data_IF_756085835775
#
_entry.id   IF_756085835775
#
_cell.length_a   1.000
_cell.length_b   1.000
_cell.length_c   1.000
_cell.angle_alpha   90.00
_cell.angle_beta   90.00
_cell.angle_gamma   90.00
#
_symmetry.space_group_name_H-M   'P 1'
#
loop_
_entity.id
_entity.type
_entity.pdbx_description
1 polymer ?
#
# COMPACT_ATOMS: atom_id res chain seq x y z
N UNK A 1 -5.48 -22.73 14.25
CA UNK A 1 -4.96 -22.35 12.94
C UNK A 1 -3.84 -22.86 12.87
N UNK A 2 -3.75 -23.49 10.75
CA UNK A 2 -2.37 -23.55 10.03
C UNK A 2 -1.99 -22.48 9.37
N UNK A 3 -0.73 -22.02 9.39
CA UNK A 3 -0.32 -20.49 8.10
C UNK A 3 0.95 -21.54 8.08
N UNK A 4 0.48 -21.24 6.39
CA UNK A 4 1.11 -21.84 5.15
C UNK A 4 2.53 -20.70 4.64
N UNK A 5 3.39 -20.93 4.28
CA UNK A 5 4.09 -19.94 3.49
C UNK A 5 3.59 -20.45 1.80
N UNK A 6 2.92 -20.08 1.16
CA UNK A 6 3.25 -20.19 -0.74
C UNK A 6 4.46 -20.90 -0.90
N UNK A 7 4.39 -21.71 -2.16
CA UNK A 7 5.61 -22.04 -3.17
C UNK A 7 5.90 -20.66 -3.77
N UNK A 8 6.60 -20.50 -4.68
CA UNK A 8 7.21 -19.58 -5.53
C UNK A 8 6.48 -19.80 -6.86
N UNK A 9 5.76 -20.71 -7.01
CA UNK A 9 4.92 -20.99 -8.12
C UNK A 9 3.44 -20.59 -8.04
N UNK A 10 3.04 -20.77 -7.02
CA UNK A 10 1.92 -20.21 -6.41
C UNK A 10 1.38 -18.63 -6.50
N UNK A 11 3.07 -18.58 -5.84
CA UNK A 11 3.11 -16.95 -5.75
C UNK A 11 3.02 -15.98 -6.99
N UNK A 12 3.30 -16.73 -8.09
CA UNK A 12 3.32 -15.98 -9.49
C UNK A 12 1.84 -16.40 -10.05
N UNK A 13 1.37 -17.23 -9.52
CA UNK A 13 0.52 -17.38 -9.96
C UNK A 13 -1.14 -16.41 -9.59
N UNK A 14 -0.79 -15.47 -8.17
CA UNK A 14 -1.69 -14.94 -7.37
C UNK A 14 -1.22 -13.62 -8.45
N UNK A 15 -0.45 -12.99 -8.72
CA UNK A 15 0.27 -12.23 -9.67
C UNK A 15 -1.13 -11.31 -10.18
N UNK A 16 -1.80 -11.90 -11.04
CA UNK A 16 -2.94 -11.93 -12.23
C UNK A 16 -4.09 -11.66 -11.31
N UNK A 17 -3.86 -12.67 -10.34
CA UNK A 17 -5.54 -12.41 -9.76
C UNK A 17 -6.03 -11.23 -9.11
N UNK A 18 -7.26 -10.86 -9.56
CA UNK A 18 -7.77 -10.10 -8.41
C UNK A 18 -7.70 -10.14 -6.74
N UNK A 19 -7.22 -9.16 -6.51
CA UNK A 19 -7.62 -8.66 -4.98
C UNK A 19 -9.01 -8.40 -4.39
N UNK A 20 -9.01 -8.87 -3.03
CA UNK A 20 -10.75 -8.37 -2.57
C UNK A 20 -10.33 -7.58 -1.51
N UNK A 21 -9.06 -7.36 -1.04
CA UNK A 21 -8.92 -5.79 -0.04
C UNK A 21 -6.90 -6.07 -0.35
N UNK A 22 -6.30 -5.10 0.07
CA UNK A 22 -5.22 -4.81 0.50
C UNK A 22 -4.19 -6.17 0.32
N UNK A 23 -3.41 -6.51 -0.50
CA UNK A 23 -2.55 -7.69 -0.51
C UNK A 23 -3.51 -9.00 -0.14
N UNK A 24 -4.73 -8.98 -0.15
CA UNK A 24 -5.53 -9.93 -0.20
C UNK A 24 -6.11 -11.00 -1.07
N UNK A 25 -5.97 -12.33 -1.11
CA UNK A 25 -6.59 -13.08 -2.26
C UNK A 25 -7.40 -13.92 -1.12
N UNK A 26 -8.32 -14.61 -1.83
CA UNK A 26 -8.99 -16.09 -1.25
C UNK A 26 -8.94 -16.71 -1.75
N UNK A 27 -8.84 -17.85 -1.92
CA UNK A 27 -8.29 -19.29 -2.72
C UNK A 27 -8.91 -20.77 -1.79
N UNK A 28 -9.24 -21.52 -2.61
CA UNK A 28 -9.03 -22.57 -2.24
C UNK A 28 -7.99 -23.59 -2.32
N UNK A 29 -7.44 -24.93 -1.21
CA UNK A 29 -6.32 -25.66 -1.20
C UNK A 29 -7.17 -26.88 -0.62
N UNK A 30 -7.66 -27.72 -2.02
CA UNK A 30 -8.46 -28.95 -2.07
C UNK A 30 -9.21 -27.94 -1.52
N UNK A 31 -10.24 -28.69 -0.10
CA UNK A 31 -11.52 -28.33 -0.05
C UNK A 31 -11.58 -26.98 1.13
N UNK A 32 -10.58 -26.86 1.55
CA UNK A 32 -9.93 -25.75 2.60
C UNK A 32 -9.93 -24.04 1.71
N UNK A 33 -10.43 -23.44 2.47
CA UNK A 33 -10.60 -21.89 2.32
C UNK A 33 -9.63 -21.31 2.73
N UNK A 34 -8.66 -20.80 2.58
CA UNK A 34 -7.74 -20.24 2.35
C UNK A 34 -7.72 -18.14 2.40
N UNK A 35 -7.09 -17.54 3.28
CA UNK A 35 -7.12 -16.47 2.61
C UNK A 35 -5.36 -16.30 2.18
N UNK A 36 -5.08 -15.74 1.23
CA UNK A 36 -3.45 -15.35 1.35
C UNK A 36 -3.54 -14.02 1.08
N UNK A 37 -2.28 -13.64 2.03
CA UNK A 37 -1.76 -12.14 2.67
C UNK A 37 -0.48 -11.95 1.73
N UNK A 38 -0.47 -11.06 1.24
CA UNK A 38 0.91 -10.02 0.49
C UNK A 38 1.65 -11.24 -0.51
N UNK A 39 0.78 -12.12 -1.22
CA UNK A 39 0.95 -13.09 -1.54
C UNK A 39 2.00 -14.40 -1.17
N UNK A 40 2.80 -14.44 -0.16
CA UNK A 40 3.79 -14.73 0.52
C UNK A 40 2.90 -16.14 1.88
N UNK A 41 1.59 -15.92 2.20
CA UNK A 41 1.38 -16.16 3.41
C UNK A 41 -0.22 -16.57 2.88
N UNK A 42 -0.17 -17.97 3.30
CA UNK A 42 -1.71 -18.66 3.23
C UNK A 42 -1.99 -18.87 4.66
N UNK A 43 -3.28 -18.41 4.81
CA UNK A 43 -4.23 -18.64 6.17
C UNK A 43 -4.92 -19.56 6.51
N UNK A 44 -5.35 -20.45 6.67
CA UNK A 44 -6.66 -21.28 6.65
C UNK A 44 -7.26 -20.91 7.82
N UNK A 45 -8.62 -20.58 7.26
CA UNK A 45 -9.61 -19.89 7.98
C UNK A 45 -10.78 -21.16 8.90
N UNK A 46 -10.26 -21.42 9.93
CA UNK A 46 -10.78 -22.68 10.70
C UNK A 46 -11.01 -21.18 11.99
N UNK A 47 -12.05 -22.16 12.82
CA UNK A 47 -12.50 -21.55 14.16
C UNK A 47 -11.25 -21.14 15.08
N UNK A 48 -10.26 -21.85 15.20
CA UNK A 48 -9.03 -21.70 15.49
C UNK A 48 -8.18 -20.82 15.09
N UNK A 49 -8.32 -20.20 13.86
CA UNK A 49 -7.58 -19.41 13.33
C UNK A 49 -7.86 -17.70 14.48
N UNK A 50 -9.02 -17.88 14.42
CA UNK A 50 -9.04 -16.08 15.34
C UNK A 50 -8.62 -15.81 16.67
N UNK A 51 -8.20 -17.88 17.64
CA UNK A 51 -7.56 -17.42 18.69
C UNK A 51 -5.89 -16.94 18.74
N UNK A 52 -5.04 -17.93 17.55
CA UNK A 52 -3.60 -17.26 17.21
C UNK A 52 -3.50 -16.23 16.67
N UNK A 53 -4.56 -15.17 15.64
CA UNK A 53 -4.13 -13.81 15.22
C UNK A 53 -4.29 -13.04 16.73
N UNK A 54 -5.10 -13.40 17.42
CA UNK A 54 -4.84 -12.01 19.05
C UNK A 54 -3.63 -12.68 19.27
N UNK A 55 -2.89 -13.81 19.49
CA UNK A 55 -1.74 -14.48 20.14
C UNK A 55 -0.53 -13.40 19.53
N UNK A 56 -0.52 -13.50 18.13
CA UNK A 56 0.99 -13.11 17.23
C UNK A 56 0.62 -11.20 17.54
N UNK A 57 -0.81 -10.48 17.57
CA UNK A 57 -0.89 -9.34 17.70
C UNK A 57 -0.51 -8.81 19.33
N UNK A 58 -0.07 -9.79 19.85
CA UNK A 58 -0.30 -9.57 21.68
C UNK A 58 1.63 -9.49 21.93
N UNK A 59 2.35 -10.42 20.91
CA UNK A 59 3.48 -10.52 20.86
C UNK A 59 4.79 -9.27 20.40
N UNK A 60 3.45 -9.14 18.80
CA UNK A 60 3.94 -7.58 18.18
C UNK A 60 3.90 -6.27 18.94
N UNK A 61 3.47 -6.32 19.79
CA UNK A 61 3.06 -4.81 20.60
C UNK A 61 4.18 -4.88 21.97
N UNK A 62 4.96 -5.81 21.75
CA UNK A 62 6.03 -6.29 23.06
C UNK A 62 7.15 -5.90 22.29
N UNK A 63 7.27 -5.86 20.76
CA UNK A 63 8.90 -5.45 20.32
C UNK A 63 8.67 -4.30 19.36
N UNK A 64 8.26 -3.25 19.89
CA UNK A 64 8.31 -1.74 19.60
C UNK A 64 9.32 -1.59 19.80
N UNK A 65 10.71 -1.91 19.62
CA UNK A 65 11.94 -0.70 19.08
C UNK A 65 13.07 -1.79 19.39
N UNK A 66 13.99 -1.72 18.08
CA UNK A 66 15.18 -1.67 17.49
C UNK A 66 15.29 -2.48 16.12
N UNK A 67 16.41 -2.05 15.43
CA UNK A 67 16.74 -1.94 13.95
C UNK A 67 15.56 -3.12 13.11
N UNK A 68 15.33 -2.61 11.74
CA UNK A 68 14.05 -2.90 10.59
C UNK A 68 14.75 -3.99 9.86
N UNK A 69 16.46 -4.31 9.87
CA UNK A 69 16.88 -5.16 9.10
C UNK A 69 16.66 -6.46 10.09
N UNK A 70 16.79 -6.50 11.60
CA UNK A 70 17.02 -7.63 11.90
C UNK A 70 15.41 -8.08 12.28
N UNK A 71 14.16 -7.29 11.95
CA UNK A 71 12.73 -7.34 11.55
C UNK A 71 12.42 -8.52 10.59
N UNK A 72 12.90 -7.44 9.54
CA UNK A 72 12.73 -8.09 7.76
C UNK A 72 13.47 -9.53 8.50
N UNK A 73 14.57 -9.98 8.81
CA UNK A 73 15.22 -11.13 8.60
C UNK A 73 14.64 -12.01 9.54
N UNK A 74 14.28 -11.58 11.03
CA UNK A 74 13.27 -12.80 11.77
C UNK A 74 12.24 -13.36 11.13
N UNK A 75 11.00 -12.00 10.24
CA UNK A 75 9.93 -12.25 9.44
C UNK A 75 10.19 -13.59 8.42
N UNK A 76 11.44 -13.31 8.13
CA UNK A 76 12.11 -14.14 6.92
C UNK A 76 12.10 -15.10 7.31
N UNK A 77 12.88 -15.29 8.89
CA UNK A 77 13.18 -16.38 8.84
C UNK A 77 11.89 -17.25 9.51
N UNK A 78 10.75 -16.67 10.11
CA UNK A 78 9.54 -17.54 10.37
C UNK A 78 8.83 -17.72 9.55
N UNK A 79 8.60 -17.09 8.29
CA UNK A 79 7.76 -17.42 6.92
C UNK A 79 8.63 -18.26 6.21
N UNK A 80 9.93 -18.74 6.93
CA UNK A 80 10.57 -19.89 6.10
C UNK A 80 10.76 -21.09 6.95
N UNK A 81 10.42 -20.82 8.17
CA UNK A 81 9.61 -22.19 9.02
C UNK A 81 8.74 -22.45 9.01
N UNK A 82 7.58 -22.15 8.15
CA UNK A 82 6.32 -22.50 8.00
C UNK A 82 6.00 -23.82 6.73
N UNK A 83 5.24 -24.31 6.71
CA UNK A 83 4.68 -25.61 6.47
C UNK A 83 4.24 -24.91 4.85
N UNK A 84 4.97 -25.48 3.94
CA UNK A 84 4.34 -25.36 2.21
C UNK A 84 3.19 -25.55 2.09
N UNK A 85 2.49 -24.73 1.48
CA UNK A 85 0.96 -25.11 0.56
C UNK A 85 1.46 -24.64 -0.47
N UNK A 86 0.78 -25.78 -1.39
CA UNK A 86 0.79 -26.30 -2.74
C UNK A 86 -0.47 -26.34 -3.27
N UNK A 87 -0.96 -26.76 -4.72
CA UNK A 87 -2.43 -26.45 -5.18
C UNK A 87 -3.71 -25.66 -4.76
N UNK A 88 -2.86 -24.21 -4.53
CA UNK A 88 -3.90 -23.50 -4.39
C UNK A 88 -4.86 -22.54 -5.54
N UNK A 89 -6.23 -22.72 -5.22
CA UNK A 89 -6.66 -22.31 -6.79
C UNK A 89 -7.15 -21.00 -6.22
N UNK A 90 -7.10 -19.68 -7.08
CA UNK A 90 -7.44 -18.74 -6.77
C UNK A 90 -9.13 -18.67 -7.26
N UNK A 91 -10.13 -17.90 -6.29
CA UNK A 91 -11.46 -17.71 -6.47
C UNK A 91 -11.67 -16.07 -7.32
N UNK A 92 -12.45 -16.59 -8.22
CA UNK A 92 -13.02 -15.56 -8.92
C UNK A 92 -13.63 -14.59 -8.31
N UNK A 93 -13.04 -13.13 -8.71
CA UNK A 93 -13.15 -12.03 -8.14
C UNK A 93 -14.80 -12.04 -7.54
N UNK A 94 -15.51 -12.25 -8.39
CA UNK A 94 -17.02 -11.94 -7.52
C UNK A 94 -17.65 -12.70 -6.72
N UNK A 95 -16.80 -14.36 -6.64
CA UNK A 95 -17.24 -15.23 -5.83
C UNK A 95 -15.98 -14.60 -4.41
N UNK A 96 -14.88 -14.15 -4.20
CA UNK A 96 -13.87 -13.89 -3.72
C UNK A 96 -14.29 -12.65 -2.83
N UNK A 97 -15.23 -11.55 -3.18
CA UNK A 97 -15.53 -10.43 -2.67
C UNK A 97 -16.65 -11.23 -1.69
N UNK A 98 -17.56 -11.61 -2.02
CA UNK A 98 -18.71 -12.35 -1.59
C UNK A 98 -18.29 -13.35 -0.30
N UNK A 99 -17.26 -13.82 -0.44
CA UNK A 99 -16.35 -14.76 0.76
C UNK A 99 -15.77 -13.75 1.93
N UNK A 100 -15.35 -12.88 0.99
CA UNK A 100 -14.60 -11.64 1.95
C UNK A 100 -15.40 -10.51 2.49
N UNK A 101 -16.67 -10.73 1.94
CA UNK A 101 -17.81 -9.74 2.59
C UNK A 101 -18.45 -10.51 4.04
N UNK A 102 -18.82 -11.29 3.94
CA UNK A 102 -18.80 -12.76 4.72
C UNK A 102 -17.84 -12.75 6.03
N UNK A 103 -16.76 -12.89 5.41
CA UNK A 103 -15.87 -12.64 6.89
C UNK A 103 -15.28 -11.39 7.61
N UNK A 104 -16.08 -10.24 6.40
CA UNK A 104 -16.00 -9.14 6.94
C UNK A 104 -17.53 -8.65 8.15
N UNK A 105 -18.11 -9.20 7.93
CA UNK A 105 -19.47 -9.16 8.80
C UNK A 105 -19.46 -10.21 9.40
N UNK A 106 -18.97 -11.13 9.94
CA UNK A 106 -18.31 -11.82 11.28
C UNK A 106 -17.00 -10.93 12.04
N UNK A 107 -16.41 -10.57 11.53
CA UNK A 107 -15.39 -9.93 12.40
C UNK A 107 -16.32 -8.54 13.21
N UNK A 108 -15.96 -8.98 14.43
CA UNK A 108 -17.17 -7.83 15.42
C UNK A 108 -15.71 -6.55 15.57
N UNK A 109 -14.59 -6.73 14.92
CA UNK A 109 -14.25 -5.08 14.93
C UNK A 109 -14.65 -4.39 13.57
N UNK A 110 -15.71 -3.78 13.56
CA UNK A 110 -15.62 -2.52 13.18
C UNK A 110 -14.64 -1.82 12.74
N UNK A 111 -13.54 -2.09 11.69
CA UNK A 111 -12.64 -1.51 11.76
C UNK A 111 -13.87 0.53 11.64
N UNK A 112 -13.73 1.35 12.26
CA UNK A 112 -14.41 2.52 12.02
C UNK A 112 -13.91 2.69 10.91
N UNK A 113 -15.36 3.36 10.12
CA UNK A 113 -14.92 3.92 8.89
C UNK A 113 -13.74 4.86 8.98
N UNK A 114 -12.97 4.78 7.75
CA UNK A 114 -11.55 5.84 8.12
C UNK A 114 -12.15 6.89 8.12
N UNK A 115 -12.10 7.73 9.06
CA UNK A 115 -12.39 9.28 9.42
C UNK A 115 -12.44 9.78 8.08
N UNK A 116 -13.66 10.55 7.85
CA UNK A 116 -13.75 11.74 6.93
C UNK A 116 -12.93 12.21 6.47
N UNK A 117 -12.20 12.69 5.20
CA UNK A 117 -11.53 13.69 5.23
C UNK A 117 -11.64 14.34 5.37
N UNK A 118 -10.96 15.31 6.33
CA UNK A 118 -11.17 16.67 7.19
C UNK A 118 -11.24 17.69 5.66
N UNK A 119 -12.88 18.51 5.55
CA UNK A 119 -13.49 19.20 4.31
C UNK A 119 -12.38 20.72 4.06
N UNK A 120 -11.39 20.51 4.83
CA UNK A 120 -10.30 20.97 4.51
C UNK A 120 -8.86 21.03 5.61
N UNK A 121 -7.97 20.47 5.17
CA UNK A 121 -6.76 20.47 5.75
C UNK A 121 -6.05 22.21 5.73
N UNK A 122 -6.85 22.96 6.73
CA UNK A 122 -5.89 24.33 6.71
C UNK A 122 -5.24 24.83 6.55
N UNK A 123 -4.33 25.61 5.29
CA UNK A 123 -2.74 26.30 5.59
C UNK A 123 -1.81 25.10 5.24
N UNK A 124 -1.86 23.76 5.04
CA UNK A 124 -0.88 22.82 4.91
C UNK A 124 -0.10 23.39 3.73
N UNK A 125 -0.73 23.43 2.32
CA UNK A 125 0.35 24.23 0.95
C UNK A 125 -0.25 25.42 0.94
N UNK A 126 0.52 25.87 1.63
CA UNK A 126 0.78 28.24 1.67
C UNK A 126 1.27 28.58 0.48
N UNK A 127 2.24 27.49 -0.42
CA UNK A 127 3.15 27.84 -1.64
C UNK A 127 2.28 27.62 -2.57
N UNK A 128 1.87 28.63 -3.62
CA UNK A 128 1.17 28.45 -4.80
C UNK A 128 2.50 29.26 -6.15
N UNK A 129 3.26 28.12 -6.81
CA UNK A 129 3.45 27.97 -7.60
C UNK A 129 3.37 27.63 -8.84
N UNK A 130 3.55 28.16 -9.90
CA UNK A 130 3.91 27.13 -11.34
C UNK A 130 4.91 26.36 -11.83
N UNK A 131 4.79 25.37 -12.30
CA UNK A 131 6.45 24.21 -12.85
C UNK A 131 7.02 24.89 -13.54
N UNK A 132 8.22 24.93 -13.47
CA UNK A 132 8.99 24.90 -14.63
C UNK A 132 9.63 24.05 -15.94
N UNK A 133 10.30 24.35 -16.67
CA UNK A 133 11.14 23.33 -17.81
C UNK A 133 11.43 22.44 -17.17
N UNK A 134 11.21 21.28 -17.48
CA UNK A 134 11.64 19.73 -16.85
C UNK A 134 12.06 19.50 -15.41
N UNK A 135 10.88 19.86 -14.65
CA UNK A 135 10.51 19.52 -13.44
C UNK A 135 10.16 18.79 -13.36
N UNK A 136 10.16 17.89 -12.23
CA UNK A 136 10.42 16.28 -11.79
C UNK A 136 9.38 16.05 -10.59
N UNK A 137 8.26 15.24 -10.39
CA UNK A 137 7.68 14.84 -8.82
C UNK A 137 7.30 13.32 -9.32
N UNK A 138 7.37 13.22 -7.56
CA UNK A 138 7.17 11.66 -7.53
C UNK A 138 5.87 11.10 -6.78
N UNK A 139 5.14 10.83 -7.75
CA UNK A 139 3.78 10.30 -6.54
C UNK A 139 4.39 8.77 -6.07
N UNK A 140 3.97 7.91 -5.07
CA UNK A 140 4.52 6.95 -4.15
C UNK A 140 2.83 6.31 -4.31
N UNK A 141 2.85 5.15 -4.03
CA UNK A 141 1.51 4.38 -4.53
C UNK A 141 1.89 2.77 -3.76
N UNK A 142 0.65 1.84 -3.51
CA UNK A 142 0.70 1.10 -2.59
C UNK A 142 0.96 0.41 -3.59
N UNK A 143 0.14 0.55 -4.90
CA UNK A 143 -0.54 -0.62 -5.53
C UNK A 143 0.54 -0.15 -7.38
N UNK A 144 0.16 -1.20 -8.29
CA UNK A 144 1.33 -1.07 -9.63
C UNK A 144 0.34 -0.11 -10.49
N UNK A 145 -0.86 0.13 -10.07
CA UNK A 145 -1.55 0.91 -11.35
C UNK A 145 -2.47 2.12 -10.21
N UNK A 146 -2.01 3.08 -10.42
CA UNK A 146 -2.69 4.27 -10.03
C UNK A 146 -4.11 4.45 -10.94
N UNK A 147 -4.83 4.67 -9.53
CA UNK A 147 -5.53 5.14 -10.07
C UNK A 147 -5.96 6.89 -10.31
N UNK A 148 -4.99 7.74 -10.01
CA UNK A 148 -4.76 9.34 -10.42
C UNK A 148 -3.80 9.43 -11.50
N UNK A 149 -3.60 8.69 -12.21
CA UNK A 149 -2.36 8.40 -13.56
C UNK A 149 -2.98 7.69 -14.85
N UNK A 150 -3.49 8.65 -15.90
CA UNK A 150 -2.98 7.84 -16.85
C UNK A 150 -2.30 8.00 -17.59
N UNK A 151 -2.05 7.51 -19.00
CA UNK A 151 -0.58 7.42 -19.83
C UNK A 151 0.39 8.90 -19.71
N UNK A 152 -0.89 9.70 -20.10
CA UNK A 152 -0.40 11.96 -20.29
C UNK A 152 -1.33 12.39 -19.26
N UNK A 153 -1.67 11.88 -18.37
CA UNK A 153 -2.60 12.73 -17.58
C UNK A 153 -2.71 12.38 -16.32
N UNK A 154 -2.61 13.21 -15.50
CA UNK A 154 -2.29 13.93 -14.00
C UNK A 154 -4.10 14.00 -13.58
N UNK A 155 -4.66 13.42 -12.30
CA UNK A 155 -6.01 14.05 -12.18
C UNK A 155 -6.19 15.14 -11.44
N UNK A 156 -6.89 15.28 -11.40
CA UNK A 156 -6.99 17.43 -10.29
C UNK A 156 -6.90 16.80 -8.97
N UNK A 157 -6.44 17.04 -8.00
CA UNK A 157 -6.15 17.04 -6.59
C UNK A 157 -4.55 15.82 -6.37
N UNK A 158 -3.96 15.68 -7.36
CA UNK A 158 -3.07 14.35 -7.20
C UNK A 158 -2.06 15.38 -6.27
N UNK A 159 -1.68 14.48 -5.28
CA UNK A 159 -0.40 14.20 -4.60
C UNK A 159 1.12 13.92 -4.93
N UNK A 160 1.95 14.62 -4.87
CA UNK A 160 2.82 14.25 -5.06
C UNK A 160 3.92 14.97 -4.31
N UNK A 161 5.84 14.26 -3.90
CA UNK A 161 6.81 15.08 -3.83
C UNK A 161 7.53 15.41 -4.76
N UNK A 162 8.65 17.00 -4.31
CA UNK A 162 9.75 17.35 -4.88
C UNK A 162 10.50 16.27 -5.05
N UNK A 163 11.67 16.11 -5.80
CA UNK A 163 12.82 15.44 -5.86
C UNK A 163 13.79 15.48 -4.93
N UNK A 164 13.28 16.53 -3.95
CA UNK A 164 14.23 16.84 -2.79
C UNK A 164 13.73 15.88 -1.87
N UNK A 165 12.57 15.26 -1.48
CA UNK A 165 12.56 14.32 -0.70
C UNK A 165 12.53 12.57 -0.97
N UNK A 166 13.36 12.08 -2.11
CA UNK A 166 13.62 11.30 -2.48
C UNK A 166 14.53 10.30 -1.90
N UNK A 167 15.71 11.01 -1.47
CA UNK A 167 16.74 10.93 -0.53
C UNK A 167 16.31 10.18 1.17
N UNK A 168 14.84 10.77 1.56
CA UNK A 168 14.25 10.74 2.86
C UNK A 168 13.40 9.71 3.02
N UNK A 169 12.93 9.12 1.50
CA UNK A 169 12.04 8.83 1.02
C UNK A 169 12.47 6.87 0.08
N UNK A 170 13.49 6.46 1.13
CA UNK A 170 14.16 5.06 0.11
C UNK A 170 13.08 3.79 0.26
N UNK A 171 12.36 4.21 0.70
CA UNK A 171 11.28 2.62 1.06
C UNK A 171 9.72 2.85 1.03
N UNK A 172 8.97 2.11 0.63
CA UNK A 172 7.95 2.38 0.67
C UNK A 172 7.09 2.91 2.34
N UNK A 173 7.26 2.24 3.24
CA UNK A 173 6.93 2.20 4.05
C UNK A 173 7.27 3.71 4.99
N UNK A 174 8.54 4.17 4.60
CA UNK A 174 9.17 5.62 4.21
C UNK A 174 7.86 7.06 3.97
N UNK A 175 7.74 6.10 2.81
CA UNK A 175 6.39 7.15 2.44
C UNK A 175 5.34 7.13 3.00
N UNK A 176 4.90 6.06 2.91
CA UNK A 176 3.61 6.36 4.04
C UNK A 176 3.68 7.31 4.95
N UNK A 177 5.02 7.08 6.12
CA UNK A 177 5.17 7.92 7.27
C UNK A 177 4.94 9.49 6.86
N UNK A 178 5.88 9.30 5.94
CA UNK A 178 6.37 10.90 5.44
C UNK A 178 5.50 11.76 4.95
N UNK A 179 4.43 11.52 3.74
CA UNK A 179 3.14 12.05 3.40
C UNK A 179 1.99 11.71 3.39
N UNK A 180 2.31 10.65 5.04
CA UNK A 180 0.26 10.88 5.59
C UNK A 180 -0.38 10.02 4.85
N UNK A 181 0.31 9.00 4.01
CA UNK A 181 -0.66 8.27 3.01
C UNK A 181 -1.77 7.65 3.70
N UNK A 182 -3.39 7.89 2.74
CA UNK A 182 -4.09 6.69 3.84
C UNK A 182 -4.03 5.55 3.66
N UNK A 183 -3.61 4.41 3.06
CA UNK A 183 -2.98 3.19 2.89
C UNK A 183 -1.92 3.08 3.92
N UNK A 184 -2.16 2.36 4.27
CA UNK A 184 -0.92 1.66 5.40
C UNK A 184 -0.43 0.74 4.79
N UNK A 185 -0.31 0.32 3.63
CA UNK A 185 0.91 -0.79 2.99
C UNK A 185 1.45 0.28 2.53
N UNK A 186 2.88 -0.74 2.66
CA UNK A 186 4.43 0.06 1.62
C UNK A 186 3.82 0.62 0.55
N UNK A 187 4.22 2.12 0.47
CA UNK A 187 4.14 2.68 -1.07
C UNK A 187 5.19 2.59 -2.03
N UNK A 188 5.33 1.04 -2.58
CA UNK A 188 5.95 0.78 -3.21
C UNK A 188 6.55 1.28 -4.63
N UNK A 189 5.19 1.38 -5.06
CA UNK A 189 5.39 2.12 -6.72
C UNK A 189 5.38 3.48 -6.55
N UNK A 190 6.75 3.59 -7.06
CA UNK A 190 7.49 5.11 -7.25
C UNK A 190 6.94 5.82 -8.93
N UNK A 191 5.92 6.39 -9.06
CA UNK A 191 5.76 6.92 -10.60
C UNK A 191 6.50 8.30 -10.38
N UNK A 192 6.65 8.67 -11.61
CA UNK A 192 7.78 9.97 -12.26
C UNK A 192 6.88 10.93 -12.98
N UNK A 193 6.67 11.94 -12.60
CA UNK A 193 5.73 12.87 -12.91
C UNK A 193 6.49 14.29 -13.38
N UNK A 194 6.38 14.75 -14.98
CA UNK A 194 6.76 15.68 -15.48
C UNK A 194 5.85 16.78 -16.30
N UNK A 195 4.93 17.35 -15.27
CA UNK A 195 3.73 18.24 -16.22
C UNK A 195 4.58 19.06 -16.40
N UNK A 196 3.77 19.69 -17.61
CA UNK A 196 4.26 20.75 -18.53
C UNK A 196 4.33 21.74 -18.37
N UNK A 197 5.33 22.62 -18.33
CA UNK A 197 5.92 23.64 -17.89
C UNK A 197 4.71 24.94 -17.75
N UNK A 198 4.40 25.71 -16.15
CA UNK A 198 3.51 26.64 -16.16
C UNK A 198 2.33 26.28 -15.68
N UNK A 199 2.16 23.93 -14.93
CA UNK A 199 0.75 23.95 -14.58
C UNK A 199 1.47 24.34 -13.36
N UNK A 200 0.19 24.52 -12.76
CA UNK A 200 -0.44 25.26 -11.37
C UNK A 200 -0.05 23.95 -10.42
N UNK A 201 1.20 24.58 -9.34
CA UNK A 201 0.86 23.68 -8.20
C UNK A 201 1.09 24.16 -7.05
N UNK A 202 0.74 23.43 -5.79
CA UNK A 202 0.75 23.71 -4.31
C UNK A 202 1.64 23.14 -3.79
N UNK A 203 2.35 24.04 -3.10
CA UNK A 203 3.46 23.37 -2.17
C UNK A 203 3.37 23.82 -0.56
N UNK A 204 3.64 22.16 -0.04
CA UNK A 204 3.78 22.61 1.86
C UNK A 204 3.85 21.46 2.29
N UNK A 205 3.95 21.30 3.44
CA UNK A 205 4.45 19.95 4.36
C UNK A 205 3.15 19.57 4.67
N UNK A 206 3.74 18.03 4.56
CA UNK A 206 2.24 16.85 5.35
C UNK A 206 2.19 17.49 5.93
N UNK A 207 0.83 17.09 6.50
CA UNK A 207 0.40 17.09 8.00
C UNK A 207 0.48 15.98 8.59
N UNK A 208 0.27 15.66 10.05
CA UNK A 208 -0.02 14.22 10.27
C UNK A 208 -1.64 13.53 10.00
N UNK A 209 -2.20 12.87 9.63
CA UNK A 209 -2.64 12.41 8.67
C UNK A 209 -3.28 10.56 8.99
N UNK A 210 -3.87 9.95 9.35
CA UNK A 210 -4.24 8.32 9.34
C UNK A 210 -3.51 8.11 9.83
N UNK A 211 -3.03 8.32 11.49
CA UNK A 211 -2.46 7.97 12.18
C UNK A 211 -0.81 8.06 11.87
N UNK A 212 -0.16 8.80 10.63
CA UNK A 212 0.90 8.99 10.30
C UNK A 212 1.34 10.41 10.33
N UNK A 213 2.79 10.27 10.46
CA UNK A 213 3.42 11.38 10.89
C UNK A 213 3.09 12.39 10.05
N UNK A 214 3.53 12.30 8.75
CA UNK A 214 3.50 13.40 7.88
C UNK A 214 4.89 14.04 7.90
N UNK A 215 5.31 15.31 7.68
CA UNK A 215 6.43 16.25 7.42
C UNK A 215 6.80 16.30 6.16
N UNK A 216 6.95 15.19 5.50
CA UNK A 216 7.54 16.23 4.00
C UNK A 216 7.15 17.29 3.58
N UNK A 217 7.80 17.81 2.55
CA UNK A 217 7.17 18.41 1.68
C UNK A 217 6.65 17.79 0.61
N UNK A 218 5.47 18.14 0.29
CA UNK A 218 4.41 17.50 -0.97
C UNK A 218 3.99 18.63 -1.36
N UNK A 219 3.35 18.43 -2.87
CA UNK A 219 2.88 19.15 -3.91
C UNK A 219 1.35 18.31 -4.14
N UNK A 220 0.39 19.55 -4.85
CA UNK A 220 -0.76 19.08 -5.58
C UNK A 220 -0.70 19.75 -6.49
N UNK A 221 -1.63 18.76 -7.36
CA UNK A 221 -2.04 19.62 -8.30
C UNK A 221 -3.37 19.63 -8.68
N UNK A 222 -3.65 20.89 -8.06
CA UNK A 222 -5.11 21.33 -8.08
C UNK A 222 -6.06 21.49 -8.93
N UNK A 223 -5.48 21.42 -10.09
CA UNK A 223 -6.48 21.20 -11.41
C UNK A 223 -5.73 20.07 -12.15
N UNK A 224 -4.85 19.40 -11.95
CA UNK A 224 -4.97 18.07 -12.89
C UNK A 224 -3.39 18.86 -13.90
N UNK A 225 -3.04 17.76 -14.77
CA UNK A 225 -1.90 18.10 -15.05
C UNK A 225 -1.72 17.10 -16.65
N UNK A 226 -1.37 17.71 -17.66
CA UNK A 226 -0.94 16.94 -18.60
C UNK A 226 0.74 16.48 -18.50
N UNK A 227 1.60 15.57 -18.59
CA UNK A 227 2.60 15.22 -18.34
C UNK A 227 3.26 15.54 -19.62
N UNK A 228 4.40 15.84 -19.77
CA UNK A 228 5.57 15.79 -20.93
C UNK A 228 6.08 14.90 -21.07
N UNK A 229 5.24 13.94 -22.40
CA UNK A 229 5.74 12.59 -21.98
C UNK A 229 4.84 11.59 -21.82
N UNK A 230 4.88 10.35 -21.75
CA UNK A 230 4.32 9.24 -21.46
C UNK A 230 4.51 9.13 -20.25
N UNK A 231 4.08 9.07 -18.78
CA UNK A 231 4.36 8.55 -17.77
C UNK A 231 4.58 7.28 -17.78
N UNK A 232 6.26 7.04 -17.53
CA UNK A 232 6.69 5.90 -17.54
C UNK A 232 6.41 4.76 -16.09
N UNK A 233 6.55 3.61 -16.89
CA UNK A 233 7.00 2.41 -15.57
C UNK A 233 7.57 2.96 -14.19
N UNK A 234 6.69 2.74 -13.24
CA UNK A 234 6.96 3.07 -11.44
C UNK A 234 8.49 2.07 -11.27
N UNK A 235 9.11 2.58 -10.55
CA UNK A 235 10.20 2.18 -9.91
C UNK A 235 9.51 1.84 -8.79
N UNK A 236 10.13 0.08 -8.85
CA UNK A 236 9.85 -0.50 -7.27
C UNK A 236 10.78 -0.39 -6.81
N UNK A 237 10.42 0.07 -5.16
CA UNK A 237 10.86 0.70 -3.16
C UNK A 237 10.82 -0.48 -2.87
N UNK A 238 11.85 -0.69 -2.08
CA UNK A 238 11.63 -1.73 -0.80
C UNK A 238 10.65 -1.70 -0.04
N UNK A 239 10.16 -2.29 0.30
CA UNK A 239 9.13 -2.12 1.53
C UNK A 239 9.43 -1.53 2.67
N UNK A 240 10.40 -1.93 2.86
CA UNK A 240 10.97 -1.30 4.43
C UNK A 240 12.51 -1.00 4.15
#
# INVERSE_FOLDING_TARGET
MTIYKLDDDEMKRFVDVAEVAMGVHIAFSGERLVMIANMRIAIEMNEEAFEQIQRLRIRARESFVRVQDEYVQRLNEWIDGLPKLSNVDPLEEGQARSVFAVLRATNRFQLGSPPAPPNSIYGHLPFHLNSVPNEVFYRFESFPNSRRLTRQQIAKGTYAAPSSELFFTPTGFSAVGRFALPSLLPACWRYELKPQSGTKVYCGASVPLYGQSGGAVEVCFPDGATNDGPIANPVILPEL
#
